data_IF_538808136214
#
_entry.id   IF_538808136214
#
_cell.length_a   1.000
_cell.length_b   1.000
_cell.length_c   1.000
_cell.angle_alpha   90.00
_cell.angle_beta   90.00
_cell.angle_gamma   90.00
#
_symmetry.space_group_name_H-M   'P 1'
#
loop_
_entity.id
_entity.type
_entity.pdbx_description
1 polymer ?
#
# COMPACT_ATOMS: atom_id res chain seq x y z
N UNK A 1 -1.07 -15.20 5.37
CA UNK A 1 -0.66 -13.82 4.77
C UNK A 1 -1.97 -13.34 3.80
N UNK A 2 -2.86 -12.06 3.48
CA UNK A 2 -3.46 -11.70 2.14
C UNK A 2 -2.74 -10.71 1.85
N UNK A 3 -1.64 -10.97 0.91
CA UNK A 3 -1.64 -9.53 0.19
C UNK A 3 -2.83 -8.98 -0.63
N UNK A 4 -3.04 -7.78 -0.61
CA UNK A 4 -3.82 -6.72 -0.62
C UNK A 4 -3.12 -5.26 -1.30
N UNK A 5 -3.48 -5.13 -2.31
CA UNK A 5 -2.85 -3.81 -2.99
C UNK A 5 -4.01 -2.95 -3.71
N UNK A 6 -3.63 -2.45 -5.07
CA UNK A 6 -4.47 -1.86 -5.68
C UNK A 6 -3.75 -1.98 -7.11
N UNK A 7 -4.20 -1.56 -8.78
CA UNK A 7 -3.94 -1.61 -9.74
C UNK A 7 -4.18 -0.17 -10.27
N UNK A 8 -3.56 0.75 -10.55
CA UNK A 8 -3.63 2.08 -10.56
C UNK A 8 -2.15 2.86 -10.94
N UNK A 9 -2.36 3.87 -11.76
CA UNK A 9 -1.18 4.77 -12.16
C UNK A 9 -0.30 4.88 -10.53
N UNK A 10 0.95 4.89 -11.57
CA UNK A 10 1.78 5.09 -10.74
C UNK A 10 3.38 6.73 -11.25
N UNK A 11 1.86 7.68 -11.83
CA UNK A 11 2.34 7.83 -13.07
C UNK A 11 3.29 7.08 -14.12
N UNK A 12 4.21 7.58 -15.08
CA UNK A 12 4.87 6.84 -16.18
C UNK A 12 6.12 6.37 -15.87
N UNK A 13 6.86 6.52 -14.65
CA UNK A 13 8.25 5.94 -14.30
C UNK A 13 7.67 4.33 -13.62
N UNK A 14 6.45 4.37 -13.11
CA UNK A 14 6.06 3.13 -11.82
C UNK A 14 4.88 2.72 -12.80
N UNK A 15 5.23 0.72 -12.22
CA UNK A 15 4.07 -0.26 -12.92
C UNK A 15 2.70 0.42 -12.18
N UNK A 16 1.21 0.04 -13.08
CA UNK A 16 0.05 -0.17 -12.20
C UNK A 16 -0.06 -0.71 -10.94
N UNK A 17 0.73 -1.94 -11.06
CA UNK A 17 0.46 -2.94 -9.75
C UNK A 17 1.61 -2.92 -8.75
N UNK A 18 2.37 -1.34 -8.29
CA UNK A 18 2.86 -0.85 -7.40
C UNK A 18 2.79 -2.02 -6.21
N UNK A 19 1.28 -1.12 -5.79
CA UNK A 19 1.03 -1.85 -4.33
C UNK A 19 0.67 -3.19 -4.10
N UNK A 20 0.15 -3.72 -5.28
CA UNK A 20 0.34 -4.78 -5.22
C UNK A 20 1.54 -6.00 -4.66
N UNK A 21 2.31 -5.36 -6.16
CA UNK A 21 3.72 -5.86 -6.37
C UNK A 21 4.52 -5.76 -5.01
N UNK A 22 4.91 -4.82 -4.28
CA UNK A 22 5.09 -4.56 -3.29
C UNK A 22 4.47 -5.16 -1.91
N UNK A 23 2.97 -5.49 -1.96
CA UNK A 23 2.91 -6.72 -0.86
C UNK A 23 2.92 -8.00 -1.08
N UNK A 24 2.91 -8.55 -2.22
CA UNK A 24 3.46 -9.88 -2.66
C UNK A 24 4.92 -10.02 -1.81
N UNK A 25 5.97 -8.65 -2.31
CA UNK A 25 7.02 -9.14 -2.15
C UNK A 25 7.34 -9.12 -0.45
N UNK A 26 6.55 -8.28 0.15
CA UNK A 26 6.50 -8.61 2.07
C UNK A 26 6.45 -9.47 2.33
N UNK A 27 5.05 -10.48 1.63
CA UNK A 27 4.77 -11.58 2.04
C UNK A 27 5.73 -12.53 1.50
N UNK A 28 6.27 -13.13 0.53
CA UNK A 28 7.19 -13.61 0.39
C UNK A 28 8.27 -13.84 1.01
N UNK A 29 8.88 -12.44 1.13
CA UNK A 29 10.43 -12.68 1.76
C UNK A 29 10.24 -12.95 3.16
N UNK A 30 9.09 -12.40 3.89
CA UNK A 30 8.47 -12.90 5.13
C UNK A 30 7.91 -13.98 5.34
N UNK A 31 7.78 -14.81 4.63
CA UNK A 31 7.21 -16.41 4.72
C UNK A 31 8.21 -17.14 4.16
N UNK A 32 9.33 -16.65 3.58
CA UNK A 32 10.74 -17.40 3.62
C UNK A 32 11.29 -17.69 4.61
N UNK A 33 11.21 -16.56 5.67
CA UNK A 33 11.75 -16.70 7.07
C UNK A 33 11.37 -17.28 7.98
N UNK A 34 9.79 -17.48 7.81
CA UNK A 34 9.09 -18.11 8.83
C UNK A 34 8.33 -19.15 8.62
N UNK A 35 8.07 -19.36 7.21
CA UNK A 35 7.35 -20.74 6.76
C UNK A 35 5.81 -20.29 6.91
N UNK A 36 5.56 -19.14 7.34
CA UNK A 36 3.67 -18.73 7.31
C UNK A 36 3.16 -18.93 5.66
N UNK A 37 2.18 -19.32 5.58
CA UNK A 37 1.60 -19.82 3.90
C UNK A 37 0.67 -17.84 4.11
N UNK A 38 0.73 -17.83 2.43
CA UNK A 38 0.18 -17.29 1.73
C UNK A 38 -0.60 -17.30 0.71
N UNK A 39 -1.88 -16.23 0.64
CA UNK A 39 -3.12 -16.76 -0.30
C UNK A 39 -2.58 -16.05 -1.44
N UNK A 40 -3.66 -16.61 -2.13
CA UNK A 40 -3.27 -15.56 -3.86
C UNK A 40 -4.18 -13.64 -3.08
N UNK A 41 -3.20 -13.30 -4.11
CA UNK A 41 -3.19 -11.87 -3.58
C UNK A 41 -4.39 -11.03 -4.38
N UNK A 42 -4.87 -9.89 -3.67
CA UNK A 42 -6.22 -9.37 -4.16
C UNK A 42 -5.02 -8.17 -4.69
N UNK A 43 -5.77 -8.10 -6.20
CA UNK A 43 -4.91 -6.92 -7.02
C UNK A 43 -5.72 -5.68 -7.44
N UNK A 44 -6.57 -5.96 -7.33
CA UNK A 44 -7.65 -4.96 -6.93
C UNK A 44 -8.18 -4.14 -5.90
N UNK A 45 -8.13 -2.62 -5.80
CA UNK A 45 -8.34 -2.19 -4.54
C UNK A 45 -9.49 -0.68 -5.23
N UNK A 46 -9.77 -0.35 -3.68
CA UNK A 46 -10.87 0.83 -4.03
C UNK A 46 -9.56 1.98 -3.80
N UNK A 47 -9.92 2.67 -5.55
CA UNK A 47 -9.06 3.82 -6.34
C UNK A 47 -9.54 4.33 -7.13
N UNK A 48 -10.65 4.81 -7.28
CA UNK A 48 -11.73 5.90 -7.93
C UNK A 48 -10.87 6.87 -8.21
N UNK A 49 -10.34 7.55 -7.63
CA UNK A 49 -9.23 8.62 -7.54
C UNK A 49 -8.20 8.71 -8.66
N UNK A 50 -7.96 7.66 -8.96
CA UNK A 50 -6.60 6.98 -9.98
C UNK A 50 -7.21 6.65 -11.25
N UNK A 51 -8.51 7.13 -11.53
CA UNK A 51 -8.95 6.77 -12.51
C UNK A 51 -9.10 7.99 -13.69
N UNK A 52 -8.70 8.33 -13.52
CA UNK A 52 -7.67 10.23 -14.62
C UNK A 52 -7.10 9.39 -14.87
N UNK A 53 -6.36 8.20 -15.23
CA UNK A 53 -5.23 7.96 -16.33
C UNK A 53 -5.27 6.23 -17.09
N UNK A 54 -5.38 5.79 -17.95
CA UNK A 54 -5.42 5.04 -18.54
C UNK A 54 -4.65 3.54 -17.65
N UNK A 55 -5.30 2.54 -17.09
CA UNK A 55 -4.99 1.09 -16.62
C UNK A 55 -5.53 0.97 -15.16
N UNK A 56 -5.37 2.30 -14.58
CA UNK A 56 -6.08 1.93 -13.00
C UNK A 56 -7.73 1.10 -13.07
N UNK A 57 -7.52 0.43 -12.34
CA UNK A 57 -8.96 -0.43 -12.33
C UNK A 57 -9.10 -0.55 -10.54
N UNK A 58 -10.29 0.00 -10.18
CA UNK A 58 -10.92 0.17 -9.17
C UNK A 58 -12.28 -0.75 -9.03
N UNK A 59 -12.26 -1.75 -7.63
CA UNK A 59 -13.66 -1.85 -7.35
C UNK A 59 -14.22 -0.95 -6.51
N UNK A 60 -15.79 -1.30 -6.29
CA UNK A 60 -16.25 -0.90 -5.56
C UNK A 60 -16.01 -0.90 -4.15
N UNK A 61 -16.06 0.08 -2.86
CA UNK A 61 -16.09 -0.62 -1.85
C UNK A 61 -16.50 -2.08 -1.18
N UNK A 62 -17.59 -2.14 -1.29
CA UNK A 62 -18.75 -2.50 -0.62
C UNK A 62 -18.08 -3.94 -1.62
N UNK A 63 -17.43 -4.40 -3.00
CA UNK A 63 -16.97 -5.63 -3.24
C UNK A 63 -15.21 -5.80 -2.74
N UNK A 64 -14.43 -4.77 -2.53
CA UNK A 64 -13.66 -5.27 -1.36
C UNK A 64 -13.51 -5.36 -0.69
N UNK A 65 -15.12 -5.13 0.09
CA UNK A 65 -15.08 -5.90 1.79
C UNK A 65 -15.91 -7.27 1.38
N UNK A 66 -16.84 -7.68 0.43
CA UNK A 66 -16.87 -8.75 0.40
C UNK A 66 -16.12 -9.92 -0.05
N UNK A 67 -15.03 -8.94 -0.97
CA UNK A 67 -13.88 -10.16 -1.46
C UNK A 67 -13.46 -10.77 -0.63
N UNK A 68 -12.90 -9.75 0.34
CA UNK A 68 -11.47 -10.17 1.51
C UNK A 68 -13.06 -10.87 2.66
N UNK A 69 -13.98 -10.64 3.02
CA UNK A 69 -14.70 -11.35 3.57
C UNK A 69 -15.01 -12.82 3.16
N UNK A 70 -15.27 -12.64 1.94
CA UNK A 70 -14.95 -14.10 1.67
C UNK A 70 -14.23 -15.30 1.30
N UNK A 71 -12.77 -14.36 1.26
CA UNK A 71 -11.48 -14.91 0.90
C UNK A 71 -11.21 -15.32 2.28
N UNK A 72 -11.63 -14.80 3.40
CA UNK A 72 -11.20 -14.93 4.86
C UNK A 72 -12.15 -16.20 5.43
N UNK A 73 -13.88 -16.08 4.85
CA UNK A 73 -14.80 -17.09 5.35
C UNK A 73 -14.40 -18.52 5.01
N UNK A 74 -13.76 -18.46 3.09
CA UNK A 74 -12.90 -19.87 2.70
C UNK A 74 -12.20 -20.29 3.42
N UNK A 75 -11.05 -19.93 3.65
CA UNK A 75 -9.83 -20.29 4.28
C UNK A 75 -10.12 -20.64 6.06
N UNK A 76 -11.18 -20.03 6.49
CA UNK A 76 -11.53 -20.00 8.01
C UNK A 76 -12.52 -21.83 7.66
N UNK A 77 -13.14 -21.53 6.95
CA UNK A 77 -13.70 -23.18 6.18
C UNK A 77 -12.47 -24.23 6.63
N UNK A 78 -11.31 -24.53 5.97
CA UNK A 78 -10.07 -24.61 5.66
C UNK A 78 -9.38 -24.73 6.98
N UNK A 79 -9.71 -24.48 8.33
CA UNK A 79 -9.35 -24.29 9.67
C UNK A 79 -8.16 -23.41 9.68
N UNK A 80 -7.97 -22.36 8.99
CA UNK A 80 -7.33 -21.39 9.23
C UNK A 80 -8.02 -20.28 10.57
N UNK A 81 -6.96 -19.79 11.19
CA UNK A 81 -7.77 -19.02 12.45
C UNK A 81 -7.41 -17.52 12.87
N UNK A 82 -5.79 -17.44 12.14
CA UNK A 82 -5.32 -16.08 12.33
C UNK A 82 -4.81 -15.62 10.86
N UNK A 83 -5.22 -14.37 10.70
CA UNK A 83 -4.73 -14.13 9.11
C UNK A 83 -3.52 -12.61 9.54
N UNK A 84 -2.96 -12.11 8.72
CA UNK A 84 -1.83 -11.23 8.61
C UNK A 84 -2.64 -10.35 7.34
N UNK A 85 -2.91 -9.30 7.20
CA UNK A 85 -3.49 -8.38 5.39
C UNK A 85 -2.46 -7.70 5.67
N UNK A 86 -1.74 -7.68 4.01
CA UNK A 86 -0.64 -6.75 4.29
C UNK A 86 -1.21 -5.53 3.11
N UNK A 87 -1.26 -4.44 3.53
CA UNK A 87 -2.35 -3.62 2.91
C UNK A 87 -0.95 -2.44 2.15
N UNK A 88 -0.97 -2.84 0.61
CA UNK A 88 -0.26 -1.87 -0.13
C UNK A 88 -0.49 -0.52 -0.78
N UNK A 89 -1.87 -0.53 -0.44
CA UNK A 89 -2.40 0.47 -0.93
C UNK A 89 -2.83 1.77 -0.05
N UNK A 90 -2.33 1.53 1.06
CA UNK A 90 -2.28 2.56 2.02
C UNK A 90 -3.71 3.27 2.88
N UNK A 91 -3.69 4.55 2.72
CA UNK A 91 -4.83 5.04 3.27
C UNK A 91 -6.12 5.01 3.01
N UNK A 92 -5.99 4.65 1.48
CA UNK A 92 -7.31 4.72 0.48
C UNK A 92 -7.96 3.39 1.12
N UNK A 93 -7.51 1.83 0.79
CA UNK A 93 -8.06 0.67 1.05
C UNK A 93 -8.37 0.35 2.46
N UNK A 94 -7.44 1.31 3.70
CA UNK A 94 -7.62 0.90 5.29
C UNK A 94 -8.69 0.64 5.59
N UNK A 95 -9.93 1.99 5.62
CA UNK A 95 -10.75 1.86 5.76
C UNK A 95 -11.70 0.65 5.62
N UNK A 96 -12.04 0.18 4.36
CA UNK A 96 -12.60 -0.93 4.07
C UNK A 96 -12.19 -2.53 4.39
N UNK A 97 -10.69 -2.67 4.25
CA UNK A 97 -10.59 -3.67 5.56
C UNK A 97 -10.37 -3.97 6.62
N UNK A 98 -10.47 -2.56 7.34
CA UNK A 98 -10.98 -2.53 8.79
C UNK A 98 -12.19 -2.79 8.80
N UNK A 99 -13.40 -2.14 8.03
CA UNK A 99 -14.67 -3.20 8.50
C UNK A 99 -14.61 -4.64 7.65
N UNK A 100 -14.67 -4.77 6.51
CA UNK A 100 -14.36 -6.74 6.36
C UNK A 100 -13.47 -7.36 7.97
N UNK A 101 -12.21 -6.80 7.95
CA UNK A 101 -12.19 -7.40 8.86
C UNK A 101 -12.77 -7.98 10.25
N UNK A 102 -13.41 -6.52 10.84
CA UNK A 102 -14.23 -6.49 12.25
C UNK A 102 -15.36 -7.51 11.91
N UNK A 103 -15.57 -7.19 10.22
CA UNK A 103 -17.08 -8.24 10.86
C UNK A 103 -16.80 -9.89 10.17
N UNK A 104 -15.66 -9.76 9.84
CA UNK A 104 -14.99 -11.61 9.83
C UNK A 104 -14.50 -11.90 11.51
N UNK A 105 -13.72 -11.09 11.96
CA UNK A 105 -13.62 -11.31 13.49
C UNK A 105 -15.07 -11.42 14.03
N UNK A 106 -15.74 -10.81 14.06
CA UNK A 106 -17.18 -10.94 14.49
C UNK A 106 -17.63 -12.14 14.28
N UNK A 107 -17.97 -12.43 13.26
CA UNK A 107 -18.98 -13.59 12.39
C UNK A 107 -18.37 -15.07 12.53
N UNK A 108 -16.93 -15.20 12.08
CA UNK A 108 -16.50 -16.14 11.59
C UNK A 108 -15.50 -16.16 13.13
N UNK A 109 -15.51 -15.99 13.84
CA UNK A 109 -14.49 -15.77 15.24
C UNK A 109 -12.90 -16.31 14.65
N UNK A 110 -12.34 -15.48 13.94
CA UNK A 110 -11.19 -14.74 13.44
C UNK A 110 -10.44 -14.48 14.26
N UNK A 111 -8.69 -14.34 14.65
CA UNK A 111 -8.17 -13.08 14.66
C UNK A 111 -7.59 -12.41 13.36
N UNK A 112 -7.33 -11.17 13.16
CA UNK A 112 -7.10 -10.70 12.18
C UNK A 112 -6.28 -9.50 12.74
N UNK A 113 -4.92 -9.29 11.74
CA UNK A 113 -4.10 -8.41 11.99
C UNK A 113 -3.65 -7.60 10.50
N UNK A 114 -3.84 -6.13 10.94
CA UNK A 114 -3.36 -5.47 9.33
C UNK A 114 -2.05 -4.72 9.23
N UNK A 115 -1.28 -4.79 8.27
CA UNK A 115 0.32 -4.91 8.10
C UNK A 115 0.09 -3.92 7.54
N UNK A 116 0.13 -2.27 7.37
CA UNK A 116 0.33 -1.36 6.38
C UNK A 116 1.67 -0.92 6.62
N UNK A 117 2.32 -0.80 5.53
CA UNK A 117 3.67 -0.09 5.52
C UNK A 117 3.95 1.15 5.46
N UNK A 118 3.08 2.07 5.96
CA UNK A 118 3.21 3.58 6.32
C UNK A 118 3.23 3.57 7.93
N UNK A 119 2.03 2.68 8.60
CA UNK A 119 2.47 3.49 10.30
C UNK A 119 3.90 1.95 10.02
N UNK A 120 3.63 0.88 9.75
CA UNK A 120 4.97 -0.24 10.04
C UNK A 120 6.58 0.58 9.56
N UNK A 121 6.23 1.95 9.10
CA UNK A 121 8.11 2.06 8.64
C UNK A 121 8.14 3.75 9.34
N UNK A 122 7.37 4.42 10.57
CA UNK A 122 7.38 5.34 10.99
C UNK A 122 8.63 5.12 11.83
N UNK A 123 9.21 4.85 12.54
CA UNK A 123 10.55 5.10 13.26
C UNK A 123 12.18 4.93 12.33
N UNK A 124 11.77 4.15 10.76
CA UNK A 124 12.63 4.07 9.36
C UNK A 124 12.78 5.44 9.04
N UNK A 125 11.14 6.08 8.40
CA UNK A 125 11.10 7.13 7.68
C UNK A 125 11.90 8.40 9.00
N UNK A 126 12.05 8.17 9.89
CA UNK A 126 12.70 9.20 11.00
C UNK A 126 14.35 9.17 10.70
N UNK A 127 14.62 8.45 9.76
CA UNK A 127 16.04 8.02 9.78
C UNK A 127 16.95 8.27 8.51
N UNK A 128 15.78 7.05 7.71
CA UNK A 128 15.97 7.89 6.40
C UNK A 128 15.12 9.04 5.47
N UNK A 129 16.14 9.90 5.24
CA UNK A 129 15.84 10.95 4.30
C UNK A 129 14.76 10.59 3.29
N UNK A 130 13.21 10.66 3.70
CA UNK A 130 12.83 10.24 2.20
C UNK A 130 11.72 11.85 2.14
N UNK A 131 11.52 12.11 0.20
CA UNK A 131 11.01 13.14 0.09
C UNK A 131 9.39 13.26 0.52
N UNK A 132 8.94 14.08 -0.15
CA UNK A 132 7.40 14.17 0.84
C UNK A 132 6.87 13.25 0.47
N UNK A 133 5.82 12.76 1.49
CA UNK A 133 4.75 11.86 1.02
C UNK A 133 3.75 12.03 0.35
N UNK A 134 3.22 10.62 -0.53
CA UNK A 134 2.47 11.01 -1.17
C UNK A 134 1.74 9.73 -2.26
N UNK A 135 1.54 9.98 -3.17
CA UNK A 135 1.64 8.80 -4.39
C UNK A 135 2.69 8.76 -6.02
N UNK A 136 2.81 7.65 -5.94
CA UNK A 136 4.01 7.75 -6.86
C UNK A 136 5.44 8.32 -6.38
N UNK A 137 5.47 8.48 -5.23
CA UNK A 137 6.71 9.32 -4.51
C UNK A 137 7.92 8.49 -4.48
N UNK A 138 9.34 9.20 -3.75
CA UNK A 138 10.46 8.57 -3.26
C UNK A 138 10.08 7.30 -2.66
N UNK A 139 9.62 7.29 -1.66
CA UNK A 139 9.49 5.56 -0.53
C UNK A 139 9.21 4.71 -1.72
N UNK A 140 8.00 4.94 -2.52
CA UNK A 140 7.06 4.01 -3.54
C UNK A 140 8.36 3.41 -4.22
N UNK A 141 8.83 4.53 -5.07
CA UNK A 141 9.75 3.98 -5.81
C UNK A 141 11.22 3.98 -5.79
N UNK A 142 11.39 4.01 -4.64
CA UNK A 142 12.42 3.89 -4.18
C UNK A 142 12.76 2.25 -3.86
N UNK A 143 11.23 1.81 -2.94
CA UNK A 143 11.34 0.57 -3.04
C UNK A 143 11.63 -0.40 -4.09
N UNK A 144 10.11 0.22 -5.51
CA UNK A 144 10.53 -0.39 -6.74
C UNK A 144 11.80 -0.09 -7.03
N UNK A 145 12.08 0.17 -6.99
CA UNK A 145 14.02 0.50 -7.92
C UNK A 145 14.55 -1.04 -7.00
N UNK A 146 14.61 -1.35 -5.75
CA UNK A 146 14.74 -2.68 -5.00
C UNK A 146 14.12 -3.50 -5.31
N UNK A 147 13.34 -4.08 -5.43
CA UNK A 147 12.55 -4.99 -5.58
C UNK A 147 12.25 -5.66 -6.85
N UNK A 148 11.98 -4.50 -8.37
CA UNK A 148 11.56 -4.80 -9.20
C UNK A 148 12.50 -3.79 -10.26
N UNK A 149 13.81 -3.40 -10.27
CA UNK A 149 14.28 -2.53 -11.01
C UNK A 149 14.18 -1.99 -12.40
N UNK A 150 13.77 -3.63 -13.34
CA UNK A 150 13.11 -3.44 -14.59
C UNK A 150 11.93 -2.85 -14.88
N UNK A 151 10.99 -2.65 -13.84
CA UNK A 151 9.61 -2.08 -13.71
C UNK A 151 9.86 -0.43 -13.56
N UNK A 152 10.97 0.04 -13.59
CA UNK A 152 11.20 1.54 -13.30
C UNK A 152 11.99 2.30 -14.68
N UNK A 153 11.12 3.57 -14.79
CA UNK A 153 11.91 4.22 -16.08
C UNK A 153 11.79 5.22 -15.05
N UNK A 154 12.88 5.97 -14.54
CA UNK A 154 13.18 6.63 -13.67
C UNK A 154 13.35 8.43 -14.58
N UNK A 155 13.38 7.79 -15.80
CA UNK A 155 13.98 8.62 -17.31
C UNK A 155 12.47 9.82 -17.60
N UNK A 156 11.40 9.23 -16.94
CA UNK A 156 9.96 9.29 -16.72
C UNK A 156 9.30 9.79 -15.78
N UNK A 157 10.13 10.03 -14.66
CA UNK A 157 9.72 10.48 -13.40
C UNK A 157 9.55 12.26 -13.66
N UNK A 158 8.37 12.07 -12.74
CA UNK A 158 8.19 13.82 -12.61
C UNK A 158 7.71 14.20 -10.85
N UNK A 159 8.64 15.48 -10.61
CA UNK A 159 8.05 15.83 -9.22
C UNK A 159 6.80 16.82 -9.23
N UNK A 160 6.29 16.72 -7.94
CA UNK A 160 5.09 17.16 -7.86
C UNK A 160 4.70 17.76 -6.36
N UNK A 161 4.88 18.39 -5.98
CA UNK A 161 4.72 18.42 -4.37
C UNK A 161 3.54 19.60 -4.27
N UNK A 162 2.56 19.18 -3.87
CA UNK A 162 1.38 21.01 -3.59
C UNK A 162 1.19 21.24 -2.43
N UNK A 163 0.97 22.30 -2.18
CA UNK A 163 0.80 22.92 -0.91
C UNK A 163 -0.81 22.22 0.17
N UNK A 164 -0.11 22.00 1.02
CA UNK A 164 -1.58 21.27 1.65
C UNK A 164 -1.97 21.84 3.50
N UNK A 165 -3.19 22.04 2.88
CA UNK A 165 -3.97 22.61 4.26
C UNK A 165 -3.79 21.29 5.33
N UNK A 166 -4.72 20.23 4.52
CA UNK A 166 -4.85 18.93 5.02
C UNK A 166 -3.84 18.04 4.99
N UNK A 167 -2.76 17.18 6.67
CA UNK A 167 -1.72 16.47 6.52
C UNK A 167 -2.71 15.10 7.02
N UNK A 168 -1.89 13.89 5.84
CA UNK A 168 -2.33 12.97 6.24
C UNK A 168 -1.33 11.85 6.34
N UNK A 169 -0.30 12.63 7.03
CA UNK A 169 1.01 11.45 7.00
C UNK A 169 1.35 11.30 8.65
N UNK A 170 1.05 10.44 9.54
CA UNK A 170 1.28 10.20 11.28
C UNK A 170 2.43 10.67 11.41
N UNK A 171 3.78 11.16 10.65
CA UNK A 171 5.28 11.67 10.76
C UNK A 171 5.04 13.04 10.99
N UNK A 172 3.38 14.10 10.20
CA UNK A 172 3.35 15.17 10.72
C UNK A 172 3.19 15.41 11.72
N UNK A 173 3.77 16.75 12.39
CA UNK A 173 3.02 17.47 13.71
C UNK A 173 1.73 17.81 13.41
N UNK A 174 1.23 18.35 11.80
CA UNK A 174 0.02 18.72 11.83
C UNK A 174 -0.81 17.69 11.31
N UNK A 175 -0.83 16.04 11.45
CA UNK A 175 -1.22 15.70 11.20
C UNK A 175 -3.04 15.09 11.79
N UNK A 176 -4.08 16.12 10.86
CA UNK A 176 -5.38 16.09 11.91
C UNK A 176 -6.41 14.78 11.53
N UNK A 177 -5.73 13.47 11.09
CA UNK A 177 -6.52 12.36 10.68
C UNK A 177 -7.70 12.48 9.53
N UNK A 178 -8.24 13.65 8.97
CA UNK A 178 -8.85 14.26 8.27
C UNK A 178 -8.33 13.77 7.01
N UNK A 179 -8.35 12.75 6.94
CA UNK A 179 -8.11 11.99 5.19
C UNK A 179 -9.17 11.75 4.62
N UNK A 180 -9.99 12.18 3.82
CA UNK A 180 -10.22 11.74 2.96
C UNK A 180 -9.65 11.44 1.20
N UNK A 181 -9.83 10.82 0.51
CA UNK A 181 -9.54 10.61 -0.80
C UNK A 181 -9.37 10.96 -1.84
N UNK A 182 -9.33 11.93 -2.45
CA UNK A 182 -9.35 13.14 -3.11
C UNK A 182 -10.45 12.62 -4.18
N UNK A 183 -10.70 13.79 -4.88
CA UNK A 183 -12.37 13.10 -5.65
C UNK A 183 -11.77 13.03 -7.40
N UNK A 184 -12.16 12.17 -8.38
CA UNK A 184 -11.65 12.17 -9.91
C UNK A 184 -11.06 13.56 -10.01
N UNK A 185 -11.90 14.75 -10.01
CA UNK A 185 -12.03 16.24 -10.16
C UNK A 185 -10.74 15.89 -9.76
N UNK A 186 -10.64 16.47 -8.68
CA UNK A 186 -9.36 17.03 -8.51
C UNK A 186 -7.84 16.57 -8.74
N UNK A 187 -8.14 15.42 -9.22
CA UNK A 187 -7.06 14.45 -9.62
C UNK A 187 -6.72 14.36 -10.79
N UNK A 188 -7.74 15.45 -11.92
CA UNK A 188 -7.80 15.48 -13.12
C UNK A 188 -7.05 16.53 -12.95
N UNK A 189 -7.91 17.70 -12.13
CA UNK A 189 -6.64 19.33 -11.91
C UNK A 189 -5.41 18.99 -11.81
N UNK A 190 -4.63 18.05 -11.23
CA UNK A 190 -3.19 18.16 -10.88
C UNK A 190 -2.35 17.02 -12.49
N UNK A 191 -3.28 16.20 -13.00
CA UNK A 191 -3.05 15.59 -14.18
C UNK A 191 -2.81 16.77 -15.33
N UNK A 192 -4.04 17.40 -15.21
CA UNK A 192 -3.40 18.87 -16.38
C UNK A 192 -2.35 20.29 -16.28
N UNK A 193 -2.64 20.03 -15.09
CA UNK A 193 -1.33 21.25 -14.16
C UNK A 193 -0.04 20.75 -14.15
N UNK A 194 0.37 19.67 -14.29
CA UNK A 194 1.84 19.03 -13.83
C UNK A 194 1.66 17.81 -15.24
N UNK A 195 0.81 17.08 -15.89
CA UNK A 195 1.28 16.40 -16.72
C UNK A 195 1.30 15.02 -16.44
N UNK A 196 1.14 14.90 -14.97
CA UNK A 196 1.06 13.44 -14.48
C UNK A 196 0.06 13.79 -13.24
N UNK A 197 0.11 12.29 -12.56
CA UNK A 197 -0.77 12.01 -11.38
C UNK A 197 -0.14 12.30 -9.94
N UNK A 198 1.68 11.67 -10.12
CA UNK A 198 2.50 12.14 -9.27
C UNK A 198 2.00 12.87 -7.84
N UNK A 199 2.32 12.82 -6.66
CA UNK A 199 2.02 13.55 -5.52
C UNK A 199 3.76 13.37 -4.61
N UNK A 200 4.50 14.37 -4.91
CA UNK A 200 5.86 13.52 -3.92
C UNK A 200 6.80 14.03 -5.23
N UNK A 201 8.03 13.19 -4.33
CA UNK A 201 9.60 13.55 -5.22
C UNK A 201 10.39 12.45 -6.04
N UNK A 202 9.45 11.86 -6.90
CA UNK A 202 10.40 10.36 -7.22
C UNK A 202 11.62 10.59 -7.67
N UNK A 203 11.81 12.02 -8.11
CA UNK A 203 13.18 12.33 -8.66
C UNK A 203 14.82 11.94 -7.75
N UNK A 204 13.89 11.90 -6.42
CA UNK A 204 15.31 11.26 -5.04
C UNK A 204 15.55 10.00 -4.77
N UNK A 205 14.59 8.63 -5.61
CA UNK A 205 14.70 7.87 -5.27
C UNK A 205 15.86 6.75 -5.37
N UNK A 206 16.25 6.29 -4.35
CA UNK A 206 17.00 5.58 -4.18
C UNK A 206 17.33 3.88 -4.12
N UNK A 207 17.72 3.09 -4.95
CA UNK A 207 17.93 1.61 -4.77
C UNK A 207 17.78 0.79 -2.97
N UNK A 208 19.30 1.65 -2.43
CA UNK A 208 19.46 1.52 -1.34
C UNK A 208 18.50 2.30 -0.47
N UNK A 209 18.00 3.16 -0.14
CA UNK A 209 16.72 3.44 0.72
C UNK A 209 15.62 2.52 0.19
N UNK A 210 15.46 1.97 -1.12
CA UNK A 210 14.43 1.04 -0.89
C UNK A 210 15.16 -0.18 -0.28
N UNK A 211 15.96 -0.54 -0.27
CA UNK A 211 16.29 -1.66 0.11
C UNK A 211 16.33 -2.00 1.80
N UNK A 212 16.40 -0.36 2.24
CA UNK A 212 16.53 -0.53 3.94
C UNK A 212 15.06 0.13 4.66
N UNK A 213 13.95 0.32 3.66
CA UNK A 213 12.64 0.05 3.54
C UNK A 213 11.91 -1.05 3.61
N UNK A 214 12.25 -2.36 2.86
CA UNK A 214 12.18 -3.42 2.50
C UNK A 214 12.03 -3.99 3.77
N UNK A 215 13.67 -3.90 4.13
CA UNK A 215 14.14 -4.40 4.96
C UNK A 215 13.78 -4.83 6.33
N UNK A 216 13.09 -3.72 6.61
CA UNK A 216 12.72 -2.99 7.87
C UNK A 216 11.48 -3.52 8.24
N UNK A 217 10.56 -3.38 6.84
CA UNK A 217 8.91 -4.11 6.82
C UNK A 217 9.06 -5.27 7.02
N UNK A 218 9.58 -5.88 6.13
CA UNK A 218 9.89 -7.44 6.36
C UNK A 218 10.22 -8.17 8.13
N UNK A 219 11.42 -7.08 8.56
CA UNK A 219 11.24 -7.56 10.30
C UNK A 219 10.75 -7.21 10.82
N UNK A 220 9.62 -5.96 10.74
CA UNK A 220 8.40 -5.59 11.40
C UNK A 220 7.68 -6.89 11.16
N UNK A 221 7.40 -7.18 9.68
CA UNK A 221 6.10 -8.34 9.40
C UNK A 221 6.60 -9.77 9.88
N UNK A 222 7.66 -10.02 10.11
CA UNK A 222 8.56 -11.04 10.81
C UNK A 222 7.98 -11.31 12.45
N UNK A 223 8.58 -9.79 13.01
CA UNK A 223 8.11 -9.99 14.41
C UNK A 223 6.82 -10.02 14.90
N UNK A 224 5.61 -9.77 14.00
CA UNK A 224 4.66 -9.60 14.02
C UNK A 224 4.16 -11.11 13.89
N UNK A 225 4.23 -11.84 13.40
CA UNK A 225 3.89 -13.12 12.90
C UNK A 225 4.28 -13.95 13.97
N UNK A 226 5.62 -13.60 14.24
CA UNK A 226 5.83 -14.39 15.73
C UNK A 226 5.43 -14.01 17.06
N UNK A 227 5.05 -12.86 17.38
CA UNK A 227 4.20 -13.05 18.32
C UNK A 227 2.79 -13.55 18.26
N UNK A 228 2.06 -13.63 17.48
CA UNK A 228 1.22 -13.93 17.35
C UNK A 228 0.94 -15.22 16.82
N UNK A 229 1.87 -16.51 16.55
CA UNK A 229 2.49 -18.14 16.41
C UNK A 229 1.53 -18.29 17.75
#
# INVERSE_FOLDING_TARGET
MIPLGSTEQHGRHAPLGTDSLLAIALAEDASERTGVLIAPPIWYGWSPHHMVAPGTVSVRPEVLIELLYDAIRSLSRHGFRKFVLINGHRLANLPWIQIASERAQRELKVSIFIFDPLYMSLDLRKKVDFGPFGHGDDMETSHLMHKFPELVRMEEAKDYVPERVVYADPLEPKDTLCYIPSTEERMMEIKESTGDTIIGTPSRSDPDKGKLYHEHLVGRLVELLQSIR
#
